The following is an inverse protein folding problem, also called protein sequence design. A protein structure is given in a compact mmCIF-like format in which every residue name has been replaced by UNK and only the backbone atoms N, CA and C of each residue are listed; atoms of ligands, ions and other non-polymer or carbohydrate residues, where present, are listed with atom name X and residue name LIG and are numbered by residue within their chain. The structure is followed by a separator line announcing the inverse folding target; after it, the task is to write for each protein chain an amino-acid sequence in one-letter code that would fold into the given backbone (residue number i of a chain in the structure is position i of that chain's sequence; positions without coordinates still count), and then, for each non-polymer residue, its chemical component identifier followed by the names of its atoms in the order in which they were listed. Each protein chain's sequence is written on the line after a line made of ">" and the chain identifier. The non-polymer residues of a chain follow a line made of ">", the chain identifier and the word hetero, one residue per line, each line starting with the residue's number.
data_IF_112065157020
#
_entry.id   IF_112065157020
#
_cell.length_a   1.000
_cell.length_b   1.000
_cell.length_c   1.000
_cell.angle_alpha   90.00
_cell.angle_beta   90.00
_cell.angle_gamma   90.00
#
_symmetry.space_group_name_H-M   'P 1'
#
loop_
_entity.id
_entity.type
_entity.pdbx_description
1 polymer ?
#
# COMPACT_ATOMS: atom_id res chain seq x y z
N UNK A 1 18.21 0.00 -4.83
CA UNK A 1 17.72 -0.93 -3.62
C UNK A 1 16.94 -2.12 -4.24
N UNK A 2 17.20 -3.49 -4.00
CA UNK A 2 16.53 -4.71 -4.69
C UNK A 2 15.29 -4.44 -5.22
N UNK A 3 14.07 -4.26 -4.55
CA UNK A 3 13.06 -3.78 -4.54
C UNK A 3 12.68 -2.61 -5.92
N UNK A 4 13.81 -1.98 -6.23
CA UNK A 4 13.63 -0.78 -7.35
C UNK A 4 14.55 -1.15 -8.72
N UNK A 5 15.35 -2.67 -8.62
CA UNK A 5 16.46 -2.74 -9.61
C UNK A 5 15.43 -3.15 -11.07
N UNK A 6 14.57 -3.29 -11.16
CA UNK A 6 13.55 -3.50 -12.21
C UNK A 6 12.51 -2.35 -12.58
N UNK A 7 12.77 -1.21 -12.20
CA UNK A 7 11.67 -0.16 -12.57
C UNK A 7 12.27 0.50 -13.69
N UNK A 8 13.00 0.00 -14.06
CA UNK A 8 13.48 0.86 -15.41
C UNK A 8 12.83 0.03 -16.22
N UNK A 9 12.71 -1.73 -16.17
CA UNK A 9 12.11 -2.36 -17.26
C UNK A 9 10.25 -2.05 -17.39
N UNK A 10 9.79 -2.00 -15.88
CA UNK A 10 8.43 -1.98 -15.71
C UNK A 10 8.15 -0.59 -16.27
N UNK A 11 8.79 0.73 -15.92
CA UNK A 11 8.41 1.72 -16.77
C UNK A 11 8.64 1.58 -18.39
N UNK A 12 9.62 1.05 -19.00
CA UNK A 12 9.57 0.71 -20.42
C UNK A 12 8.55 -0.29 -21.14
N UNK A 13 7.78 -0.92 -19.85
CA UNK A 13 7.85 -1.75 -20.78
C UNK A 13 6.68 -2.25 -21.82
N UNK A 14 6.46 -2.90 -22.67
CA UNK A 14 5.58 -3.07 -24.20
C UNK A 14 4.27 -3.21 -23.56
N UNK A 15 4.05 -3.47 -22.25
CA UNK A 15 2.68 -4.18 -21.80
C UNK A 15 1.63 -2.76 -21.24
N UNK A 16 2.72 -1.54 -20.96
CA UNK A 16 2.45 -0.06 -20.10
C UNK A 16 1.30 0.18 -21.56
N UNK A 17 0.53 0.43 -20.11
CA UNK A 17 -0.85 1.34 -21.08
C UNK A 17 -0.33 2.54 -20.79
N UNK A 18 -0.38 2.84 -22.26
CA UNK A 18 -0.53 4.83 -22.17
C UNK A 18 -0.74 5.59 -22.87
N UNK A 19 -2.29 5.02 -23.28
CA UNK A 19 -3.38 5.59 -23.37
C UNK A 19 -4.53 5.67 -22.69
N UNK A 20 -5.69 6.26 -22.73
CA UNK A 20 -7.01 5.47 -21.78
C UNK A 20 -7.57 4.64 -23.01
N UNK A 21 -8.65 3.61 -22.69
CA UNK A 21 -8.95 2.51 -22.78
C UNK A 21 -10.50 1.89 -22.33
N UNK A 22 -11.12 1.86 -23.22
CA UNK A 22 -12.57 1.71 -23.66
C UNK A 22 -12.94 0.44 -23.43
N UNK A 23 -13.80 -0.24 -22.66
CA UNK A 23 -14.15 -1.35 -22.60
C UNK A 23 -15.18 -1.76 -23.60
N UNK A 24 -14.37 -2.82 -24.25
CA UNK A 24 -15.58 -2.96 -25.68
C UNK A 24 -16.38 -4.36 -25.58
N UNK A 25 -16.51 -5.04 -24.40
CA UNK A 25 -16.98 -6.46 -23.93
C UNK A 25 -17.31 -6.24 -23.07
N UNK A 26 -17.89 -7.65 -22.80
CA UNK A 26 -18.69 -7.62 -21.18
C UNK A 26 -17.49 -7.75 -19.87
N UNK A 27 -18.18 -7.54 -18.94
CA UNK A 27 -17.60 -7.20 -17.43
C UNK A 27 -16.55 -8.84 -17.43
N UNK A 28 -15.58 -8.59 -17.08
CA UNK A 28 -14.20 -9.91 -17.51
C UNK A 28 -13.97 -10.71 -18.37
N UNK A 29 -14.37 -10.14 -19.70
CA UNK A 29 -13.96 -10.63 -20.80
C UNK A 29 -12.33 -10.10 -21.31
N UNK A 30 -11.70 -8.62 -20.46
CA UNK A 30 -10.45 -8.18 -20.67
C UNK A 30 -10.71 -7.26 -22.20
N UNK A 31 -12.00 -7.26 -23.06
CA UNK A 31 -11.44 -6.60 -24.06
C UNK A 31 -11.58 -4.99 -24.08
N UNK A 32 -10.79 -4.68 -24.46
CA UNK A 32 -10.97 -3.02 -24.82
C UNK A 32 -10.18 -2.48 -25.64
N UNK A 33 -10.32 -1.03 -26.60
CA UNK A 33 -10.32 -0.66 -27.34
C UNK A 33 -9.24 0.51 -26.54
N UNK A 34 -7.92 0.94 -26.82
CA UNK A 34 -7.96 2.79 -26.91
C UNK A 34 -8.95 4.31 -27.56
N UNK A 35 -8.18 4.35 -26.43
CA UNK A 35 -9.64 5.93 -26.82
C UNK A 35 -8.69 7.30 -26.64
N UNK A 36 -8.87 8.73 -26.98
CA UNK A 36 -7.88 9.76 -26.92
C UNK A 36 -8.84 9.99 -25.33
N UNK A 37 -7.62 11.21 -24.48
CA UNK A 37 -7.82 11.41 -23.48
C UNK A 37 -9.40 12.42 -23.65
N UNK A 38 -9.82 12.94 -24.69
CA UNK A 38 -10.67 13.70 -24.90
C UNK A 38 -11.69 13.10 -24.51
N UNK A 39 -12.04 12.31 -25.91
CA UNK A 39 -13.15 11.08 -25.22
C UNK A 39 -13.66 10.17 -23.87
N UNK A 40 -12.16 10.19 -23.21
CA UNK A 40 -12.64 9.51 -21.73
C UNK A 40 -13.02 10.56 -20.79
N UNK A 41 -12.54 11.72 -20.93
CA UNK A 41 -13.03 12.81 -20.26
C UNK A 41 -14.37 13.12 -20.46
N UNK A 42 -14.70 13.37 -21.38
CA UNK A 42 -16.24 13.63 -22.08
C UNK A 42 -17.43 12.86 -21.68
N UNK A 43 -17.11 11.45 -22.02
CA UNK A 43 -17.65 10.46 -21.82
C UNK A 43 -18.16 10.22 -20.04
N UNK A 44 -16.95 10.43 -19.02
CA UNK A 44 -16.93 10.39 -17.98
C UNK A 44 -18.12 11.55 -17.45
N UNK A 45 -17.44 12.71 -18.37
CA UNK A 45 -18.17 13.83 -17.70
C UNK A 45 -19.84 14.09 -17.92
N UNK A 46 -20.10 13.49 -18.86
CA UNK A 46 -21.09 13.09 -19.23
C UNK A 46 -21.65 12.19 -18.66
N UNK A 47 -21.86 10.95 -18.42
CA UNK A 47 -22.24 10.06 -17.23
C UNK A 47 -22.04 10.79 -16.20
N UNK A 48 -21.05 11.35 -15.20
CA UNK A 48 -21.16 11.84 -14.06
C UNK A 48 -22.48 13.02 -14.04
N UNK A 49 -22.61 13.81 -14.73
CA UNK A 49 -23.56 14.84 -15.03
C UNK A 49 -24.92 14.06 -14.67
N UNK A 50 -25.18 12.96 -15.59
CA UNK A 50 -26.67 12.31 -15.61
C UNK A 50 -26.73 11.68 -14.05
N UNK A 51 -25.64 10.68 -13.56
CA UNK A 51 -25.57 10.34 -12.20
C UNK A 51 -26.09 11.75 -11.22
N UNK A 52 -25.02 12.54 -11.06
CA UNK A 52 -25.53 13.60 -10.46
C UNK A 52 -26.97 14.39 -10.21
N UNK A 53 -27.14 14.51 -11.50
CA UNK A 53 -28.39 15.22 -11.61
C UNK A 53 -29.95 14.21 -11.10
N UNK A 54 -29.70 12.96 -10.89
CA UNK A 54 -30.73 11.47 -10.67
C UNK A 54 -30.42 11.48 -9.11
N UNK A 55 -29.31 11.27 -8.61
CA UNK A 55 -28.90 11.05 -7.52
C UNK A 55 -27.99 12.06 -5.98
N UNK A 56 -27.61 12.68 -6.72
CA UNK A 56 -26.64 14.24 -5.57
C UNK A 56 -25.44 13.70 -6.35
N UNK A 57 -24.59 14.52 -5.99
CA UNK A 57 -22.77 14.28 -6.33
C UNK A 57 -22.46 13.39 -5.26
N UNK A 58 -23.12 13.12 -4.45
CA UNK A 58 -22.46 11.84 -3.11
C UNK A 58 -22.82 10.16 -3.70
N UNK A 59 -22.98 10.24 -5.12
CA UNK A 59 -22.83 8.94 -5.92
C UNK A 59 -21.89 8.74 -6.60
N UNK A 60 -20.73 9.93 -6.40
CA UNK A 60 -19.58 9.96 -6.79
C UNK A 60 -18.82 9.20 -5.71
N UNK A 61 -18.19 8.24 -5.58
CA UNK A 61 -17.11 7.69 -4.46
C UNK A 61 -16.01 8.08 -5.16
N UNK A 62 -15.10 8.93 -5.09
CA UNK A 62 -13.44 8.81 -4.76
C UNK A 62 -12.85 7.91 -3.97
N UNK A 63 -12.29 7.18 -4.68
CA UNK A 63 -11.35 5.49 -4.14
C UNK A 63 -10.05 5.96 -4.62
N UNK A 64 -9.62 6.71 -3.46
CA UNK A 64 -8.02 6.79 -2.62
C UNK A 64 -7.85 5.79 -1.80
N UNK A 65 -6.63 4.95 -1.81
CA UNK A 65 -5.85 4.14 -1.17
C UNK A 65 -4.56 4.52 -1.13
N UNK A 66 -3.16 3.47 -0.20
CA UNK A 66 -2.22 3.91 -0.35
C UNK A 66 -1.63 3.39 -1.44
N UNK A 67 -0.94 3.40 -2.22
CA UNK A 67 0.13 2.97 -3.51
C UNK A 67 0.71 3.96 -3.87
N UNK A 68 0.99 4.67 -4.84
CA UNK A 68 1.90 5.97 -5.46
C UNK A 68 1.89 7.19 -4.34
N UNK A 69 2.48 7.30 -3.50
CA UNK A 69 2.60 8.72 -2.38
C UNK A 69 3.10 10.04 -2.33
N UNK A 70 4.02 10.18 -4.14
CA UNK A 70 4.71 11.31 -4.00
C UNK A 70 3.70 12.31 -3.59
N UNK A 71 4.95 13.23 -3.71
CA UNK A 71 3.80 14.87 -2.84
C UNK A 71 2.85 15.57 -3.86
N UNK A 72 3.00 15.02 -5.25
CA UNK A 72 2.02 15.36 -6.10
C UNK A 72 0.88 14.93 -6.50
N UNK A 73 0.88 13.39 -6.31
CA UNK A 73 -0.12 12.75 -6.47
C UNK A 73 -0.90 11.98 -5.52
N UNK A 74 -0.61 12.50 -3.88
CA UNK A 74 -0.88 12.09 -3.32
C UNK A 74 -1.87 13.00 -2.34
N UNK A 75 -3.19 12.81 -2.42
CA UNK A 75 -4.12 14.06 -2.56
C UNK A 75 -4.76 14.41 -3.91
N UNK A 76 -3.83 14.51 -4.42
CA UNK A 76 -4.16 15.30 -5.85
C UNK A 76 -5.28 15.38 -6.05
N UNK A 77 -6.64 14.87 -5.77
CA UNK A 77 -8.02 14.72 -6.62
C UNK A 77 -8.58 15.08 -5.56
N UNK A 78 -8.52 15.49 -4.13
CA UNK A 78 -9.31 15.80 -2.58
C UNK A 78 -10.08 17.00 -3.00
N UNK A 79 -9.52 18.08 -3.66
CA UNK A 79 -10.11 19.76 -3.65
C UNK A 79 -11.13 19.22 -5.07
N UNK A 80 -10.56 18.36 -6.17
CA UNK A 80 -12.07 18.38 -6.94
C UNK A 80 -12.99 17.83 -6.46
N UNK A 81 -13.01 16.60 -5.76
CA UNK A 81 -14.10 15.95 -5.54
C UNK A 81 -15.02 16.61 -3.81
N UNK A 82 -14.19 17.36 -3.55
CA UNK A 82 -14.95 18.37 -2.76
C UNK A 82 -15.53 19.71 -3.44
N UNK A 83 -15.44 20.10 -4.27
CA UNK A 83 -15.90 20.99 -4.86
C UNK A 83 -16.65 20.44 -5.35
N UNK A 84 -16.95 19.24 -6.07
CA UNK A 84 -18.29 18.33 -6.82
C UNK A 84 -19.07 18.00 -5.71
N UNK A 85 -18.68 17.70 -4.45
CA UNK A 85 -19.63 17.59 -3.08
C UNK A 85 -19.75 15.62 -3.31
N UNK A 86 -18.76 15.47 -4.04
CA UNK A 86 -18.75 13.76 -4.26
C UNK A 86 -18.46 13.13 -2.76
N UNK A 87 -18.91 12.20 -2.51
CA UNK A 87 -18.60 11.13 -0.96
C UNK A 87 -17.18 11.67 -0.63
N UNK A 88 -16.93 10.63 0.38
CA UNK A 88 -15.70 11.12 1.22
C UNK A 88 -15.62 9.63 1.59
N UNK A 89 -14.08 9.01 1.09
CA UNK A 89 -14.07 7.65 2.02
C UNK A 89 -13.58 7.79 2.68
N UNK A 90 -13.92 6.94 3.84
CA UNK A 90 -12.85 6.86 5.33
C UNK A 90 -11.73 5.72 5.08
N UNK A 91 -10.71 5.81 5.15
CA UNK A 91 -9.36 5.05 4.97
C UNK A 91 -9.36 4.34 6.46
N UNK A 92 -9.78 3.25 6.59
CA UNK A 92 -9.96 2.72 7.99
C UNK A 92 -9.27 1.28 7.60
N UNK A 93 -9.00 0.49 6.39
CA UNK A 93 -8.68 -0.63 6.42
C UNK A 93 -7.61 -1.06 6.37
N UNK A 94 -6.31 -0.53 6.07
CA UNK A 94 -4.89 -1.65 6.67
C UNK A 94 -4.43 -0.87 7.93
N UNK A 95 -4.73 0.30 8.27
CA UNK A 95 -3.31 0.79 9.65
C UNK A 95 -4.57 1.25 10.76
N UNK A 96 -5.52 2.02 10.58
CA UNK A 96 -6.30 2.14 11.69
C UNK A 96 -6.38 1.21 13.18
N UNK A 97 -6.48 -0.13 13.13
CA UNK A 97 -7.13 -0.84 13.62
C UNK A 97 -5.58 -0.94 14.28
N UNK A 98 -4.33 -1.14 13.55
CA UNK A 98 -2.91 -1.54 14.43
C UNK A 98 -3.05 0.45 15.12
N UNK A 99 -3.05 1.53 14.21
CA UNK A 99 -2.59 2.82 15.40
C UNK A 99 -3.71 2.83 16.26
N UNK A 100 -5.27 2.10 16.31
CA UNK A 100 -5.17 2.57 17.39
C UNK A 100 -4.93 1.11 18.74
N UNK A 101 -4.43 0.38 18.59
CA UNK A 101 -3.87 -0.66 18.96
C UNK A 101 -2.60 -0.14 19.91
N UNK A 102 -2.21 0.29 19.19
CA UNK A 102 -0.54 0.45 19.56
C UNK A 102 -1.04 1.97 20.43
N UNK A 103 -1.91 3.12 20.22
CA UNK A 103 -1.99 4.34 21.05
C UNK A 103 -2.86 4.23 22.06
N UNK A 104 -3.48 2.64 22.32
CA UNK A 104 -3.70 2.51 23.60
C UNK A 104 -2.66 1.78 24.31
N UNK A 105 -1.45 1.43 24.17
CA UNK A 105 -0.81 0.79 24.55
C UNK A 105 0.50 1.34 24.94
N UNK A 106 0.89 2.02 24.08
CA UNK A 106 2.14 3.32 23.76
C UNK A 106 2.15 4.57 24.26
N UNK A 107 0.43 4.86 24.23
CA UNK A 107 0.35 6.74 24.22
C UNK A 107 0.33 7.70 23.11
N UNK A 108 0.99 7.09 22.16
CA UNK A 108 1.51 7.75 20.35
C UNK A 108 1.33 6.80 19.88
N UNK A 109 1.50 7.58 18.66
CA UNK A 109 1.65 6.74 17.09
C UNK A 109 3.59 7.12 16.90
N UNK A 110 4.04 6.96 17.98
CA UNK A 110 5.58 7.26 17.09
C UNK A 110 5.81 5.78 16.95
N UNK A 111 7.23 5.55 15.73
CA UNK A 111 7.34 4.49 15.62
C UNK A 111 8.43 4.35 15.92
N UNK A 112 9.45 2.95 16.51
CA UNK A 112 10.86 2.74 16.98
C UNK A 112 11.84 3.00 15.44
N UNK A 113 13.27 3.72 15.89
CA UNK A 113 13.99 4.06 15.05
C UNK A 113 14.39 3.17 14.50
N UNK A 114 14.92 2.96 13.00
CA UNK A 114 15.71 2.04 12.81
C UNK A 114 17.14 1.55 13.10
N UNK A 115 17.65 2.70 13.32
CA UNK A 115 19.26 2.78 14.55
C UNK A 115 18.96 1.98 15.98
N UNK A 116 17.51 1.79 16.42
CA UNK A 116 17.16 1.55 18.07
C UNK A 116 17.75 0.13 17.90
N UNK A 117 17.00 -0.54 16.93
CA UNK A 117 17.35 -1.94 16.40
C UNK A 117 18.35 -2.66 16.80
N UNK A 118 18.81 -1.99 16.04
CA UNK A 118 20.86 -2.36 16.17
C UNK A 118 21.58 -2.46 17.67
N UNK A 119 20.98 -1.68 18.61
CA UNK A 119 21.25 -1.88 19.92
C UNK A 119 20.14 -2.81 20.35
N UNK A 120 19.56 -3.50 20.20
CA UNK A 120 18.44 -4.61 20.90
C UNK A 120 19.24 -6.15 20.77
N UNK A 121 19.04 -6.14 22.25
CA UNK A 121 19.46 -7.70 22.85
C UNK A 121 18.31 -9.27 22.26
N UNK A 122 17.19 -8.22 22.12
CA UNK A 122 16.12 -8.97 21.91
C UNK A 122 15.19 -8.72 20.44
N UNK A 123 15.52 -9.26 19.33
CA UNK A 123 14.09 -8.87 18.56
C UNK A 123 13.18 -9.60 17.62
N UNK A 124 11.67 -8.81 18.44
CA UNK A 124 10.54 -10.02 18.12
C UNK A 124 10.16 -9.45 16.54
N UNK A 125 9.92 -10.04 15.58
CA UNK A 125 9.75 -9.97 14.14
C UNK A 125 8.65 -10.70 13.94
N UNK A 126 7.17 -9.87 13.88
CA UNK A 126 5.60 -10.53 14.67
C UNK A 126 4.96 -9.94 13.21
N UNK A 127 4.97 -11.17 11.82
CA UNK A 127 4.08 -10.99 10.55
C UNK A 127 4.32 -9.78 10.06
N UNK A 128 5.90 -9.75 9.88
CA UNK A 128 6.42 -8.94 9.18
C UNK A 128 7.98 -10.20 8.14
N UNK A 129 7.35 -9.74 6.96
CA UNK A 129 8.81 -9.86 5.95
C UNK A 129 9.80 -9.24 5.71
N UNK A 130 10.89 -9.01 6.76
CA UNK A 130 11.91 -7.97 6.89
C UNK A 130 12.95 -7.93 5.57
N UNK A 131 13.41 -8.83 4.93
CA UNK A 131 13.86 -9.60 4.23
C UNK A 131 13.35 -8.73 2.39
N UNK A 132 12.13 -9.20 2.51
CA UNK A 132 11.83 -8.64 0.97
C UNK A 132 11.08 -7.23 1.07
N UNK A 133 10.23 -6.99 2.76
CA UNK A 133 9.66 -5.91 2.22
C UNK A 133 10.04 -4.19 3.41
N UNK A 134 10.76 -4.78 4.23
CA UNK A 134 11.62 -3.87 4.93
C UNK A 134 13.47 -3.68 4.60
N UNK A 135 13.82 -4.07 3.48
CA UNK A 135 15.25 -4.68 3.07
C UNK A 135 16.34 -3.76 4.10
N UNK A 136 15.84 -2.11 3.92
CA UNK A 136 17.09 -1.20 4.86
C UNK A 136 17.07 -1.36 6.16
N UNK A 137 16.03 -2.12 6.70
CA UNK A 137 16.50 -2.62 8.31
C UNK A 137 17.44 -3.75 8.41
N UNK A 138 17.29 -4.73 7.22
CA UNK A 138 18.44 -5.68 7.31
C UNK A 138 20.00 -5.53 7.87
N UNK A 139 20.91 -4.47 7.60
CA UNK A 139 21.93 -3.76 8.25
C UNK A 139 21.59 -3.75 9.89
N UNK A 140 20.71 -2.99 10.79
CA UNK A 140 20.45 -2.86 11.62
C UNK A 140 20.43 -4.00 12.56
N UNK A 141 20.33 -5.05 11.73
CA UNK A 141 19.41 -6.31 12.48
C UNK A 141 20.35 -7.27 12.04
N UNK A 142 21.69 -7.27 11.22
CA UNK A 142 22.77 -8.00 11.04
C UNK A 142 23.74 -6.99 12.33
N UNK A 143 23.77 -5.73 12.61
CA UNK A 143 24.55 -5.32 14.13
C UNK A 143 24.22 -6.09 14.87
N UNK A 144 22.67 -5.71 15.26
CA UNK A 144 22.65 -6.58 16.69
C UNK A 144 22.48 -8.23 16.55
N UNK A 145 22.74 -8.92 15.76
CA UNK A 145 23.23 -9.99 15.92
C UNK A 145 24.47 -10.45 15.80
N UNK A 146 25.69 -9.65 14.98
CA UNK A 146 27.12 -9.36 15.61
C UNK A 146 27.22 -9.43 17.09
N UNK A 147 26.47 -8.98 17.17
CA UNK A 147 26.96 -8.09 19.04
C UNK A 147 25.98 -9.28 19.86
N UNK A 148 25.35 -10.31 19.43
CA UNK A 148 24.91 -11.67 20.04
C UNK A 148 23.11 -11.31 19.99
N UNK A 149 22.54 -10.56 19.70
CA UNK A 149 21.08 -10.19 19.80
C UNK A 149 20.43 -11.68 19.48
N UNK A 150 19.39 -11.30 19.71
CA UNK A 150 18.15 -13.03 19.39
C UNK A 150 17.13 -12.41 18.45
N UNK A 151 16.95 -13.32 17.63
CA UNK A 151 16.06 -12.83 16.41
C UNK A 151 15.23 -13.66 16.21
N UNK A 152 13.65 -13.35 16.73
CA UNK A 152 12.93 -14.58 16.87
C UNK A 152 11.47 -14.14 15.58
N UNK A 153 11.33 -14.84 15.03
CA UNK A 153 9.89 -14.42 14.09
C UNK A 153 9.18 -15.39 14.60
N UNK A 154 7.76 -14.81 14.54
CA UNK A 154 6.24 -14.87 15.02
C UNK A 154 5.66 -14.76 14.08
N UNK A 155 5.01 -15.77 12.86
CA UNK A 155 4.46 -15.83 11.89
C UNK A 155 2.88 -16.89 11.68
N UNK A 156 2.24 -16.94 10.50
CA UNK A 156 1.23 -17.84 10.20
C UNK A 156 1.65 -18.64 9.02
N UNK A 157 2.89 -18.00 8.47
CA UNK A 157 3.55 -19.04 7.13
C UNK A 157 5.22 -18.51 7.44
N UNK A 158 5.98 -19.53 6.75
CA UNK A 158 7.50 -19.26 6.60
C UNK A 158 7.88 -18.47 5.46
N UNK A 159 8.41 -17.11 6.12
CA UNK A 159 9.31 -16.27 4.63
C UNK A 159 10.52 -16.46 4.91
N UNK A 160 11.20 -15.25 4.12
CA UNK A 160 12.68 -14.77 4.16
C UNK A 160 13.57 -14.58 5.57
N UNK A 161 12.56 -14.19 5.87
CA UNK A 161 13.03 -13.60 7.72
C UNK A 161 13.05 -14.80 8.52
N UNK A 162 12.96 -16.16 7.92
CA UNK A 162 13.39 -17.43 9.16
C UNK A 162 14.63 -17.32 8.82
N UNK A 163 15.67 -17.17 7.31
CA UNK A 163 16.42 -17.73 7.19
C UNK A 163 17.87 -16.84 7.96
N UNK A 164 17.03 -15.33 9.25
CA UNK A 164 17.60 -14.78 9.50
C UNK A 164 17.36 -14.70 11.04
N UNK A 165 16.40 -15.53 11.41
CA UNK A 165 16.11 -15.82 12.53
C UNK A 165 16.45 -17.02 13.23
N UNK A 166 16.48 -16.65 14.52
CA UNK A 166 17.40 -17.47 15.26
C UNK A 166 16.44 -19.31 15.76
N UNK A 167 15.15 -18.20 15.92
CA UNK A 167 14.01 -19.34 16.13
C UNK A 167 12.52 -18.53 15.34
N UNK A 168 11.58 -19.49 14.86
CA UNK A 168 10.53 -19.45 14.34
C UNK A 168 9.41 -19.99 14.83
N UNK A 169 8.61 -19.41 15.29
CA UNK A 169 7.16 -19.52 16.14
C UNK A 169 5.98 -19.78 14.89
N UNK A 170 5.33 -20.63 14.72
CA UNK A 170 4.43 -20.99 13.58
C UNK A 170 2.99 -20.78 14.24
N UNK A 171 2.15 -19.64 14.26
CA UNK A 171 0.65 -19.64 14.93
C UNK A 171 -0.31 -19.95 13.82
N UNK A 172 -1.38 -20.30 14.52
CA UNK A 172 -2.46 -20.50 13.37
C UNK A 172 -3.07 -19.01 13.39
N UNK A 173 -3.18 -18.99 11.76
CA UNK A 173 -4.27 -17.44 11.88
C UNK A 173 -5.57 -17.21 12.47
N UNK A 174 -5.52 -15.94 13.14
CA UNK A 174 -6.84 -15.58 14.00
C UNK A 174 -6.24 -16.28 15.75
N UNK A 175 -5.33 -16.94 16.13
CA UNK A 175 -4.79 -16.89 17.30
C UNK A 175 -4.45 -16.22 18.52
#
# INVERSE_FOLDING_TARGET
>A
CGKMRHLPQAVNSPHRILTPLRRTGEKGEGKFAPISWAEAVEEISVRWKELIARYGAETILPCSYAGTMGAVQRHGGDGFFHALGAAELVRTLCSSGKSAGWERVMGTSCDLSPWDVAHSDLILVWSSDLLSTRIHLVPFLRQARDRGAKVVLIDVYTNLTETFAHQTLLVKPGS
#
